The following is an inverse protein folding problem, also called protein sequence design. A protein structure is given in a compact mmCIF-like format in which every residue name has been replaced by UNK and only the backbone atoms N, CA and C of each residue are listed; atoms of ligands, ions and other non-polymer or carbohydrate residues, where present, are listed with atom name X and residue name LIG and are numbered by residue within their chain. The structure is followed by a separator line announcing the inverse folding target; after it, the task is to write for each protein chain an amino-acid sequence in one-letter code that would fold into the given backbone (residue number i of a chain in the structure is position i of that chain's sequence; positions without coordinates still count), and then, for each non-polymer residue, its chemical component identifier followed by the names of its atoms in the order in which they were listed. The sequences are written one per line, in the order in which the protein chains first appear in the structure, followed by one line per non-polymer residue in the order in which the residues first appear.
data_IF_109431065167
#
_entry.id   IF_109431065167
#
_cell.length_a   1.000
_cell.length_b   1.000
_cell.length_c   1.000
_cell.angle_alpha   90.00
_cell.angle_beta   90.00
_cell.angle_gamma   90.00
#
_symmetry.space_group_name_H-M   'P 1'
#
loop_
_entity.id
_entity.type
_entity.pdbx_description
1 polymer ?
#
# COMPACT_ATOMS: atom_id res chain seq x y z
N UNK A 1 5.86 -11.22 -17.06
CA UNK A 1 5.59 -10.62 -16.02
C UNK A 1 6.25 -9.11 -16.15
N UNK A 2 5.66 -8.13 -16.58
CA UNK A 2 6.86 -6.71 -16.42
C UNK A 2 6.79 -6.43 -15.27
N UNK A 3 8.02 -7.03 -14.59
CA UNK A 3 8.94 -6.18 -13.38
C UNK A 3 9.41 -4.62 -13.98
N UNK A 4 8.85 -3.84 -12.84
CA UNK A 4 9.61 -2.23 -13.36
C UNK A 4 11.03 -2.45 -13.09
N UNK A 5 11.69 -1.79 -13.85
CA UNK A 5 12.74 -1.24 -13.53
C UNK A 5 12.98 -1.21 -11.90
N UNK A 6 14.39 -0.86 -11.65
CA UNK A 6 14.82 -0.50 -10.05
C UNK A 6 15.02 1.19 -10.52
N UNK A 7 13.73 1.49 -10.18
CA UNK A 7 13.63 2.82 -10.17
C UNK A 7 14.60 3.82 -9.10
N UNK A 8 15.41 5.02 -9.56
CA UNK A 8 15.98 5.45 -8.35
C UNK A 8 15.11 7.04 -7.78
N UNK A 9 15.89 7.53 -6.59
CA UNK A 9 14.77 7.92 -6.00
C UNK A 9 13.84 9.54 -7.10
N UNK A 10 15.30 9.67 -8.14
CA UNK A 10 15.10 10.57 -8.89
C UNK A 10 14.15 10.50 -9.92
N UNK A 11 14.14 8.82 -10.36
CA UNK A 11 13.00 8.20 -11.06
C UNK A 11 11.67 8.36 -10.69
N UNK A 12 11.45 8.09 -9.04
CA UNK A 12 10.51 7.82 -8.37
C UNK A 12 9.48 9.30 -8.35
N UNK A 13 10.66 10.14 -8.03
CA UNK A 13 10.04 11.68 -8.26
C UNK A 13 9.25 12.21 -9.65
N UNK A 14 10.50 12.02 -10.71
CA UNK A 14 9.83 11.99 -12.15
C UNK A 14 8.32 11.84 -12.34
N UNK A 15 8.23 10.24 -11.23
CA UNK A 15 6.75 9.77 -11.98
C UNK A 15 5.92 10.24 -10.98
N UNK A 16 6.03 10.75 -10.10
CA UNK A 16 5.20 11.08 -8.93
C UNK A 16 4.33 12.44 -9.39
N UNK A 17 5.38 12.96 -9.88
CA UNK A 17 5.28 14.44 -10.47
C UNK A 17 4.25 14.24 -11.90
N UNK A 18 3.98 13.16 -12.78
CA UNK A 18 3.46 12.36 -13.99
C UNK A 18 1.62 12.03 -13.51
N UNK A 19 1.48 11.83 -12.10
CA UNK A 19 0.60 11.45 -12.03
C UNK A 19 -0.80 11.98 -11.35
N UNK A 20 -2.05 11.75 -11.32
CA UNK A 20 -2.58 12.63 -10.20
C UNK A 20 -3.44 12.35 -9.52
N UNK A 21 -2.99 10.61 -8.79
CA UNK A 21 -3.79 9.86 -7.83
C UNK A 21 -2.68 8.61 -7.57
N UNK A 22 -2.38 8.27 -6.02
CA UNK A 22 -1.14 7.77 -5.48
C UNK A 22 -2.26 6.90 -4.63
N UNK A 23 -1.47 5.42 -4.53
CA UNK A 23 -2.43 4.70 -4.12
C UNK A 23 -1.12 3.70 -2.87
N UNK A 24 -0.48 4.23 -1.95
CA UNK A 24 0.07 3.93 -0.88
C UNK A 24 -0.38 2.42 -0.18
N UNK A 25 0.54 1.50 -0.29
CA UNK A 25 -0.14 0.01 0.61
C UNK A 25 1.38 -0.28 1.40
N UNK A 26 1.08 -0.02 2.30
CA UNK A 26 2.05 -0.59 4.13
C UNK A 26 3.85 0.08 3.63
N UNK A 27 3.25 1.30 2.92
CA UNK A 27 4.53 2.43 3.02
C UNK A 27 4.23 3.98 3.37
N UNK A 28 5.66 4.38 3.40
CA UNK A 28 5.76 6.32 3.86
C UNK A 28 6.44 6.39 2.91
N UNK A 29 6.55 6.75 1.81
CA UNK A 29 6.71 8.06 0.81
C UNK A 29 7.38 8.97 1.26
N UNK A 30 5.85 9.89 1.56
CA UNK A 30 5.91 11.28 2.25
C UNK A 30 7.20 11.08 3.50
N UNK A 31 8.04 10.04 3.98
CA UNK A 31 8.86 10.41 5.33
C UNK A 31 10.25 10.86 4.31
N UNK A 32 9.91 10.55 2.59
CA UNK A 32 11.32 11.05 1.90
C UNK A 32 11.61 11.75 0.66
N UNK A 33 10.13 12.16 0.58
CA UNK A 33 9.45 12.31 -1.14
C UNK A 33 8.47 13.24 -0.63
N UNK A 34 7.80 13.72 -0.06
CA UNK A 34 6.74 14.76 0.87
C UNK A 34 6.88 15.99 -0.78
N UNK A 35 8.16 16.46 -1.45
CA UNK A 35 7.83 17.65 -2.19
C UNK A 35 7.28 17.19 -3.56
N UNK A 36 7.90 15.83 -3.93
CA UNK A 36 6.87 15.44 -5.01
C UNK A 36 5.83 14.97 -5.14
N UNK A 37 5.64 14.54 -3.65
CA UNK A 37 3.66 14.22 -3.59
C UNK A 37 3.15 15.54 -3.59
N UNK A 38 3.61 17.08 -3.71
CA UNK A 38 2.50 17.97 -3.98
C UNK A 38 1.75 18.15 -5.08
N UNK A 39 2.15 17.60 -5.92
CA UNK A 39 1.57 17.77 -7.49
C UNK A 39 -0.09 16.61 -7.51
N UNK A 40 -0.21 15.84 -6.27
CA UNK A 40 -1.40 15.09 -6.22
C UNK A 40 -2.68 15.22 -5.70
N UNK A 41 -3.13 14.90 -6.73
CA UNK A 41 -4.93 15.26 -6.39
C UNK A 41 -5.80 14.83 -5.28
N UNK A 42 -5.34 13.50 -5.25
CA UNK A 42 -5.51 12.47 -4.58
C UNK A 42 -4.55 11.59 -4.25
N UNK A 43 -4.71 11.08 -2.63
CA UNK A 43 -4.01 10.69 -1.83
C UNK A 43 -4.84 8.54 -1.11
N UNK A 44 -4.46 7.75 -1.75
CA UNK A 44 -5.09 6.85 -0.26
C UNK A 44 -3.93 6.22 0.14
N UNK A 45 -4.01 6.01 1.49
CA UNK A 45 -2.88 5.04 2.65
C UNK A 45 -3.68 4.13 2.80
N UNK A 46 -3.07 2.64 2.16
CA UNK A 46 -3.45 1.48 3.03
C UNK A 46 -2.12 0.77 3.86
N UNK A 47 -2.81 0.87 5.63
CA UNK A 47 -1.42 0.23 6.16
C UNK A 47 -1.85 0.21 7.61
N UNK A 48 -1.38 -0.66 8.33
CA UNK A 48 -1.60 -0.83 9.68
C UNK A 48 -1.11 -0.21 11.06
N UNK A 49 -0.22 1.26 10.69
CA UNK A 49 0.48 1.96 11.32
C UNK A 49 0.04 3.19 10.84
N UNK A 50 0.20 4.48 11.52
CA UNK A 50 0.38 5.98 11.23
C UNK A 50 1.44 6.58 10.79
N UNK A 51 1.50 6.97 9.99
CA UNK A 51 3.13 7.78 9.39
C UNK A 51 2.83 8.94 8.94
N UNK A 52 3.67 9.31 8.17
CA UNK A 52 4.02 10.51 7.29
C UNK A 52 2.97 10.95 6.03
N UNK A 53 2.82 9.72 5.59
CA UNK A 53 1.78 9.30 4.24
C UNK A 53 0.83 9.60 4.62
N UNK A 54 0.17 8.98 5.69
CA UNK A 54 -0.76 8.92 6.26
C UNK A 54 -1.89 10.27 6.47
N UNK A 55 -0.60 10.90 7.09
CA UNK A 55 -1.21 12.29 7.79
C UNK A 55 -1.85 13.39 6.93
N UNK A 56 -0.96 12.90 5.49
CA UNK A 56 -1.35 14.02 4.62
C UNK A 56 -2.36 13.39 3.12
N UNK A 57 -2.94 12.17 3.70
CA UNK A 57 -3.89 11.29 2.76
C UNK A 57 -5.26 11.79 2.62
N UNK A 58 -6.01 11.73 1.52
CA UNK A 58 -7.08 11.82 1.65
C UNK A 58 -8.38 11.00 2.32
N UNK A 59 -7.77 9.66 2.03
CA UNK A 59 -8.16 8.55 2.47
C UNK A 59 -7.24 7.47 3.08
N UNK A 60 -7.65 7.11 4.57
CA UNK A 60 -6.86 6.03 5.02
C UNK A 60 -7.90 4.86 5.11
N UNK A 61 -7.63 3.70 4.83
CA UNK A 61 -7.85 2.66 4.99
C UNK A 61 -6.95 1.65 5.68
N UNK A 62 -7.48 1.16 6.70
CA UNK A 62 -7.29 0.39 7.90
C UNK A 62 -6.78 -1.18 7.48
N UNK A 63 -5.45 -0.86 7.24
CA UNK A 63 -4.89 -3.00 6.74
C UNK A 63 -4.73 -3.21 8.17
N UNK A 64 -4.60 -4.79 8.33
CA UNK A 64 -4.07 -5.63 9.10
C UNK A 64 -2.69 -6.03 8.95
N UNK A 65 -1.91 -6.41 10.35
CA UNK A 65 -0.78 -6.25 10.38
C UNK A 65 -0.63 -7.54 9.67
N UNK A 66 0.69 -8.09 9.59
CA UNK A 66 1.34 -9.57 8.90
C UNK A 66 0.77 -10.35 10.02
N UNK A 67 0.48 -10.53 11.31
CA UNK A 67 0.38 -11.67 11.98
C UNK A 67 -1.54 -11.66 12.35
N UNK A 68 -2.12 -10.66 11.42
CA UNK A 68 -3.50 -10.90 11.63
C UNK A 68 -3.96 -10.90 10.43
N UNK A 69 -3.37 -11.46 9.56
CA UNK A 69 -3.56 -12.35 8.01
C UNK A 69 -3.30 -13.40 7.61
N UNK A 70 -3.84 -14.39 6.89
CA UNK A 70 -3.06 -15.31 6.27
C UNK A 70 -2.57 -14.85 5.24
N UNK A 71 -1.43 -15.59 4.47
CA UNK A 71 -0.88 -15.33 2.97
C UNK A 71 0.44 -15.94 2.60
N UNK A 72 0.90 -15.47 2.01
CA UNK A 72 2.85 -16.12 1.74
C UNK A 72 3.55 -14.90 1.59
N UNK A 73 4.59 -15.08 2.19
CA UNK A 73 6.04 -13.95 2.30
C UNK A 73 7.24 -14.83 1.46
N UNK A 74 7.85 -13.67 0.41
CA UNK A 74 9.28 -14.59 -0.08
C UNK A 74 9.92 -13.80 0.35
N UNK A 75 11.23 -14.38 0.88
CA UNK A 75 12.18 -14.31 1.80
C UNK A 75 13.70 -13.96 0.92
N UNK A 76 14.53 -13.35 1.57
CA UNK A 76 15.51 -13.02 0.54
C UNK A 76 16.43 -13.98 -0.45
N UNK A 77 15.75 -15.26 -0.23
CA UNK A 77 16.53 -16.47 -0.28
C UNK A 77 15.79 -16.81 -1.63
N UNK A 78 14.43 -16.59 -1.84
CA UNK A 78 13.69 -16.69 -2.79
C UNK A 78 12.66 -17.60 -2.62
N UNK A 79 12.52 -18.38 -0.96
CA UNK A 79 11.77 -19.41 -0.35
C UNK A 79 10.29 -18.64 -0.57
N UNK A 80 9.09 -19.32 -0.70
CA UNK A 80 7.81 -18.68 -0.42
C UNK A 80 7.61 -19.23 0.89
N UNK A 81 7.63 -18.79 1.99
CA UNK A 81 6.89 -19.07 3.33
C UNK A 81 5.48 -18.55 3.07
N UNK A 82 4.74 -19.92 3.98
CA UNK A 82 2.86 -19.24 4.54
C UNK A 82 2.93 -18.57 5.83
N UNK A 83 2.08 -17.52 5.65
CA UNK A 83 2.39 -16.90 6.92
C UNK A 83 0.53 -17.13 7.38
N UNK A 84 0.13 -17.50 8.77
CA UNK A 84 -1.13 -18.02 8.90
C UNK A 84 -1.59 -16.74 10.02
N UNK A 85 -2.57 -16.45 10.22
CA UNK A 85 -3.16 -15.95 11.08
C UNK A 85 -3.11 -16.22 12.58
N UNK A 86 -2.84 -15.30 13.18
CA UNK A 86 -2.51 -15.88 14.63
C UNK A 86 -3.41 -14.68 15.68
N UNK A 87 -3.75 -13.57 15.25
CA UNK A 87 -4.91 -12.37 15.87
C UNK A 87 -5.19 -11.77 14.86
N UNK A 88 -6.52 -11.56 15.28
CA UNK A 88 -7.84 -10.87 14.82
C UNK A 88 -7.41 -9.24 14.26
N UNK A 89 -7.56 -8.93 13.15
CA UNK A 89 -7.69 -7.53 13.41
C UNK A 89 -8.01 -6.51 13.90
N UNK A 90 -7.23 -5.51 14.68
CA UNK A 90 -8.18 -4.23 15.38
C UNK A 90 -9.17 -3.79 14.78
N UNK A 91 -10.31 -3.50 15.38
CA UNK A 91 -11.56 -2.86 15.04
C UNK A 91 -11.98 -3.18 13.73
N UNK A 92 -11.82 -1.95 13.08
CA UNK A 92 -12.22 -2.41 11.50
C UNK A 92 -11.02 -2.44 10.21
N UNK A 93 -10.11 -2.79 10.83
CA UNK A 93 -8.70 -3.29 9.83
C UNK A 93 -9.18 -4.91 9.34
N UNK A 94 -9.22 -4.42 7.86
CA UNK A 94 -9.49 -5.12 7.00
C UNK A 94 -7.74 -6.24 6.26
N UNK A 95 -8.04 -7.50 5.96
CA UNK A 95 -6.85 -7.92 5.20
C UNK A 95 -6.32 -7.28 3.32
N UNK A 96 -5.34 -6.50 3.49
CA UNK A 96 -5.08 -6.24 2.25
C UNK A 96 -5.67 -6.56 1.20
N UNK A 97 -5.45 -7.69 0.80
CA UNK A 97 -6.31 -8.40 -0.35
C UNK A 97 -8.03 -8.39 -0.49
N UNK A 98 -8.63 -8.36 0.83
CA UNK A 98 -10.13 -7.71 1.13
C UNK A 98 -10.32 -6.51 0.63
N UNK A 99 -9.35 -5.67 1.32
CA UNK A 99 -9.30 -4.08 0.66
C UNK A 99 -9.95 -3.67 -0.31
N UNK A 100 -8.31 -4.55 -1.23
CA UNK A 100 -8.12 -4.00 -2.80
C UNK A 100 -9.83 -4.54 -3.79
N UNK A 101 -9.83 -6.30 -3.07
CA UNK A 101 -11.07 -6.76 -3.65
C UNK A 101 -12.10 -6.11 -3.69
N UNK A 102 -12.57 -5.41 -2.62
CA UNK A 102 -13.77 -4.39 -2.21
C UNK A 102 -14.06 -3.36 -2.90
N UNK A 103 -12.93 -2.86 -3.20
CA UNK A 103 -12.47 -1.36 -3.94
C UNK A 103 -12.81 -1.91 -5.67
N UNK A 104 -12.08 -2.76 -5.86
CA UNK A 104 -12.36 -3.40 -7.16
C UNK A 104 -14.34 -3.90 -7.58
N UNK A 105 -14.98 -4.04 -6.75
CA UNK A 105 -16.49 -4.82 -6.51
C UNK A 105 -17.38 -3.48 -6.56
N UNK A 106 -16.82 -2.32 -6.11
CA UNK A 106 -17.48 -0.99 -5.89
C UNK A 106 -16.93 -0.14 -7.34
N UNK A 107 -16.22 -0.91 -8.18
CA UNK A 107 -15.10 -0.52 -9.46
C UNK A 107 -15.90 -1.16 -10.41
N UNK A 108 -16.86 -1.66 -9.77
CA UNK A 108 -17.75 -3.17 -11.11
C UNK A 108 -16.85 -3.92 -11.81
N UNK A 109 -15.70 -4.41 -10.89
CA UNK A 109 -14.50 -5.22 -11.36
C UNK A 109 -14.29 -6.73 -11.00
N UNK A 110 -14.24 -7.48 -10.80
CA UNK A 110 -14.20 -8.96 -10.03
C UNK A 110 -12.88 -9.50 -10.60
N UNK A 111 -12.14 -9.63 -9.41
CA UNK A 111 -10.72 -10.39 -8.71
C UNK A 111 -10.76 -11.33 -8.38
#
# INVERSE_FOLDING_TARGET
MNILPILSDDDLSDLLEKIKVLYVVGDDPASIMIESMKNLDFIISQGCMVNETTSISDVVLPGSCWAEKTGSLTNTTGETQEISKILEPPGNALDDQNIITKIAEKMGLEL
#
